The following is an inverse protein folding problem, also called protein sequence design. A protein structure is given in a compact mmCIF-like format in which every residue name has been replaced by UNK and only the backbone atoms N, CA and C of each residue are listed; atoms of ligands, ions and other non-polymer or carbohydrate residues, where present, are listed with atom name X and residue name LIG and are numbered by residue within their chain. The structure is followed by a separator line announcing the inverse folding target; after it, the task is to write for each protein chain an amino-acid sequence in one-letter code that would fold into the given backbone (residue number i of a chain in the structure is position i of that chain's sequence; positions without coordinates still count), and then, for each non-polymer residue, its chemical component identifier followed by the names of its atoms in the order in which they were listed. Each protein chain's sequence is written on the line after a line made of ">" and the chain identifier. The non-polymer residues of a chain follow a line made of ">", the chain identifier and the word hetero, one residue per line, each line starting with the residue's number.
data_IF_834501799883
#
_entry.id   IF_834501799883
#
_cell.length_a   1.000
_cell.length_b   1.000
_cell.length_c   1.000
_cell.angle_alpha   90.00
_cell.angle_beta   90.00
_cell.angle_gamma   90.00
#
_symmetry.space_group_name_H-M   'P 1'
#
loop_
_entity.id
_entity.type
_entity.pdbx_description
1 polymer ?
#
# COMPACT_ATOMS: atom_id res chain seq x y z
N UNK A 1 -40.28 -10.65 -42.48
CA UNK A 1 -39.68 -9.29 -42.75
C UNK A 1 -38.95 -9.18 -42.25
N UNK A 2 -38.04 -8.74 -43.17
CA UNK A 2 -36.92 -8.78 -43.30
C UNK A 2 -36.01 -7.15 -42.45
N UNK A 3 -35.37 -6.52 -41.74
CA UNK A 3 -34.23 -5.33 -41.91
C UNK A 3 -33.37 -5.59 -41.25
N UNK A 4 -31.85 -5.29 -41.83
CA UNK A 4 -30.97 -5.12 -41.13
C UNK A 4 -30.41 -3.79 -40.83
N UNK A 5 -29.95 -3.49 -39.61
CA UNK A 5 -29.70 -2.72 -39.42
C UNK A 5 -27.94 -2.39 -39.01
N UNK A 6 -27.01 -2.65 -39.19
CA UNK A 6 -25.41 -2.17 -38.84
C UNK A 6 -24.78 -1.19 -38.26
N UNK A 7 -24.89 -1.98 -36.87
CA UNK A 7 -23.84 -0.65 -36.06
C UNK A 7 -22.63 -0.74 -36.33
N UNK A 8 -21.59 0.78 -36.98
CA UNK A 8 -20.78 1.22 -37.03
C UNK A 8 -19.55 1.07 -35.50
N UNK A 9 -18.97 -0.22 -35.62
CA UNK A 9 -17.45 0.33 -34.66
C UNK A 9 -16.42 1.43 -35.17
N UNK A 10 -16.53 2.74 -34.61
CA UNK A 10 -15.30 3.75 -34.66
C UNK A 10 -13.98 3.07 -33.99
N UNK A 11 -13.08 2.85 -35.19
CA UNK A 11 -11.89 2.73 -34.40
C UNK A 11 -10.94 3.88 -34.57
N UNK A 12 -10.80 4.43 -33.30
CA UNK A 12 -9.69 5.26 -33.06
C UNK A 12 -8.61 5.01 -33.46
N UNK A 13 -8.03 5.43 -34.84
CA UNK A 13 -6.37 5.35 -35.24
C UNK A 13 -6.19 6.51 -34.38
N UNK A 14 -4.76 6.36 -33.64
CA UNK A 14 -3.89 7.04 -33.19
C UNK A 14 -3.09 7.55 -34.25
N UNK A 15 -1.77 8.75 -34.90
CA UNK A 15 -1.16 8.68 -35.27
C UNK A 15 -0.21 7.99 -35.24
N UNK A 16 0.53 7.45 -36.35
CA UNK A 16 2.08 6.88 -35.87
C UNK A 16 3.15 7.91 -35.46
N UNK A 17 3.76 7.69 -34.51
CA UNK A 17 5.10 8.03 -33.98
C UNK A 17 6.21 6.96 -34.92
N UNK A 18 7.24 7.28 -35.83
CA UNK A 18 8.08 6.65 -36.92
C UNK A 18 9.22 6.28 -35.63
N UNK A 19 9.62 4.81 -35.34
CA UNK A 19 10.63 4.88 -34.61
C UNK A 19 11.29 3.59 -35.45
N UNK A 20 12.11 3.55 -36.26
CA UNK A 20 12.96 2.17 -36.41
C UNK A 20 14.10 1.86 -35.19
N UNK A 21 12.90 1.25 -34.25
CA UNK A 21 13.49 0.49 -33.18
C UNK A 21 13.54 -1.20 -33.63
N UNK A 22 15.43 -1.52 -33.56
CA UNK A 22 15.86 -2.64 -32.96
C UNK A 22 15.15 -3.58 -33.56
N UNK A 23 15.41 -4.56 -34.68
CA UNK A 23 14.43 -5.73 -34.71
C UNK A 23 15.04 -6.71 -34.42
N UNK A 24 15.59 -6.48 -32.97
CA UNK A 24 16.66 -7.89 -32.04
C UNK A 24 15.34 -8.48 -31.44
N UNK A 25 15.83 -9.87 -31.44
CA UNK A 25 14.87 -10.70 -30.72
C UNK A 25 15.04 -10.30 -29.33
N UNK A 26 14.26 -10.81 -28.45
CA UNK A 26 14.64 -10.53 -27.09
C UNK A 26 14.97 -11.69 -26.72
N UNK A 27 16.37 -11.81 -26.19
CA UNK A 27 16.91 -13.18 -25.79
C UNK A 27 16.09 -13.88 -24.40
N UNK A 28 15.81 -13.19 -23.40
CA UNK A 28 15.10 -13.31 -22.45
C UNK A 28 13.75 -14.37 -22.70
N UNK A 29 13.51 -13.32 -23.88
CA UNK A 29 11.80 -13.88 -24.27
C UNK A 29 12.13 -15.77 -25.23
N UNK A 30 13.06 -15.79 -25.79
CA UNK A 30 13.79 -16.73 -26.20
C UNK A 30 13.98 -17.85 -25.59
N UNK A 31 14.30 -17.85 -24.27
CA UNK A 31 15.03 -18.11 -22.93
C UNK A 31 13.24 -18.57 -22.10
N UNK A 32 12.54 -18.09 -22.30
CA UNK A 32 11.33 -18.36 -21.97
C UNK A 32 11.38 -17.43 -20.25
N UNK A 33 11.80 -16.55 -20.16
CA UNK A 33 12.85 -15.66 -18.98
C UNK A 33 12.06 -14.38 -18.85
N UNK A 34 11.63 -14.31 -19.94
CA UNK A 34 10.89 -12.44 -19.93
C UNK A 34 9.83 -12.07 -19.32
N UNK A 35 10.12 -11.09 -18.60
CA UNK A 35 8.98 -10.46 -17.60
C UNK A 35 9.30 -8.87 -17.98
N UNK A 36 9.72 -8.31 -18.45
CA UNK A 36 9.25 -7.11 -18.82
C UNK A 36 7.74 -7.05 -19.47
N UNK A 37 7.03 -5.80 -19.51
CA UNK A 37 6.09 -5.34 -19.85
C UNK A 37 6.01 -4.15 -19.96
N UNK A 38 6.46 -2.85 -21.23
CA UNK A 38 6.30 -3.48 -22.59
C UNK A 38 8.14 -4.17 -22.53
N UNK A 39 8.37 -4.97 -23.12
CA UNK A 39 10.22 -5.42 -23.78
C UNK A 39 9.86 -4.41 -24.38
N UNK A 40 11.47 -3.47 -25.07
CA UNK A 40 12.08 -2.75 -26.44
C UNK A 40 12.57 -3.81 -27.22
N UNK A 41 12.41 -5.28 -27.41
CA UNK A 41 12.98 -6.13 -28.30
C UNK A 41 11.55 -6.87 -28.41
N UNK A 42 11.81 -7.63 -30.15
CA UNK A 42 10.98 -8.22 -30.03
C UNK A 42 10.59 -9.62 -29.80
N UNK A 43 9.34 -10.41 -29.17
CA UNK A 43 8.69 -10.84 -28.84
C UNK A 43 8.31 -12.42 -29.66
N UNK A 44 9.08 -12.35 -30.87
CA UNK A 44 8.42 -13.18 -32.12
C UNK A 44 9.99 -13.68 -32.68
N UNK A 45 10.00 -14.66 -33.17
CA UNK A 45 11.00 -14.86 -34.41
C UNK A 45 10.15 -14.58 -35.93
N UNK A 46 11.56 -13.53 -36.67
CA UNK A 46 11.13 -13.27 -37.91
C UNK A 46 11.04 -14.00 -38.53
N UNK A 47 9.71 -14.03 -39.37
CA UNK A 47 9.17 -14.98 -40.22
C UNK A 47 10.01 -14.84 -41.69
N UNK A 48 10.54 -15.89 -41.61
CA UNK A 48 12.35 -16.41 -43.00
C UNK A 48 10.69 -16.00 -44.37
N UNK A 49 11.27 -15.75 -45.29
CA UNK A 49 10.84 -15.58 -46.70
C UNK A 49 11.16 -17.21 -47.29
N UNK A 50 10.35 -17.48 -47.79
CA UNK A 50 10.43 -19.24 -48.43
C UNK A 50 11.62 -19.48 -49.49
N UNK A 51 12.51 -20.02 -49.28
CA UNK A 51 13.92 -20.49 -49.58
C UNK A 51 13.13 -21.33 -51.58
N UNK A 52 13.36 -20.41 -52.60
CA UNK A 52 13.89 -21.16 -53.83
C UNK A 52 14.89 -21.76 -54.29
N UNK A 53 14.80 -23.42 -54.31
CA UNK A 53 15.63 -23.92 -54.48
C UNK A 53 16.96 -23.48 -56.15
N UNK A 54 18.21 -24.00 -55.93
CA UNK A 54 18.67 -24.43 -56.70
C UNK A 54 20.38 -24.30 -56.23
N UNK A 55 20.70 -25.46 -56.14
CA UNK A 55 21.80 -26.41 -56.97
C UNK A 55 23.27 -25.80 -57.00
N UNK A 56 24.22 -26.68 -56.14
CA UNK A 56 25.55 -26.94 -56.45
C UNK A 56 26.59 -26.24 -56.64
N UNK A 57 27.85 -26.19 -55.77
CA UNK A 57 29.19 -26.01 -56.12
C UNK A 57 30.30 -26.43 -55.63
N UNK A 58 31.19 -27.11 -55.62
CA UNK A 58 32.08 -27.58 -54.80
C UNK A 58 33.43 -26.49 -54.17
N UNK A 59 33.92 -26.29 -53.74
CA UNK A 59 35.31 -25.82 -53.64
C UNK A 59 35.53 -25.39 -52.42
N UNK A 60 36.86 -26.15 -52.29
CA UNK A 60 37.71 -25.37 -50.77
C UNK A 60 38.96 -24.97 -51.45
N UNK A 61 39.65 -24.24 -50.66
CA UNK A 61 40.92 -23.60 -50.33
C UNK A 61 41.39 -22.22 -50.23
N UNK A 62 42.28 -22.02 -48.79
CA UNK A 62 43.17 -21.35 -48.39
C UNK A 62 44.13 -20.05 -49.05
N UNK A 63 44.29 -19.22 -47.69
CA UNK A 63 45.42 -18.73 -47.92
C UNK A 63 45.88 -17.75 -48.83
N UNK A 64 46.50 -16.84 -47.76
CA UNK A 64 47.73 -15.78 -48.00
C UNK A 64 46.86 -13.87 -48.72
N UNK A 65 47.69 -12.87 -47.72
CA UNK A 65 48.62 -12.46 -47.49
C UNK A 65 49.43 -11.30 -48.37
N UNK A 66 49.52 -10.52 -47.97
CA UNK A 66 50.08 -8.71 -48.15
C UNK A 66 49.55 -8.11 -49.45
N UNK A 67 49.76 -6.69 -48.98
CA UNK A 67 50.87 -5.58 -48.40
C UNK A 67 50.65 -4.86 -48.80
N UNK A 68 51.00 -3.14 -48.24
CA UNK A 68 51.62 -2.10 -48.92
C UNK A 68 50.04 -0.62 -48.90
N UNK A 69 50.23 0.05 -48.38
CA UNK A 69 51.12 1.01 -48.14
C UNK A 69 50.90 2.74 -47.79
N UNK A 70 51.51 3.40 -46.87
CA UNK A 70 51.92 4.63 -46.77
C UNK A 70 50.61 5.50 -46.62
N UNK A 71 50.93 6.63 -46.01
CA UNK A 71 51.93 7.50 -44.79
C UNK A 71 51.38 8.52 -43.81
N UNK A 72 51.66 8.70 -42.90
CA UNK A 72 51.74 10.28 -42.48
C UNK A 72 51.67 10.02 -40.97
N UNK A 73 52.93 10.56 -40.30
CA UNK A 73 52.91 11.14 -39.00
C UNK A 73 53.86 12.23 -39.25
N UNK A 74 53.94 12.69 -37.98
CA UNK A 74 53.72 13.27 -36.78
C UNK A 74 53.70 14.64 -36.31
N UNK A 75 54.03 14.90 -34.74
CA UNK A 75 54.81 14.66 -34.13
C UNK A 75 54.87 14.55 -32.72
N UNK A 76 55.71 14.19 -31.88
CA UNK A 76 56.03 13.46 -30.57
C UNK A 76 56.33 14.66 -29.70
N UNK A 77 55.98 14.72 -28.68
CA UNK A 77 56.40 15.62 -27.36
C UNK A 77 56.62 14.43 -26.19
N UNK A 78 58.01 14.15 -25.59
CA UNK A 78 58.17 13.19 -24.61
C UNK A 78 58.75 14.10 -23.51
N UNK A 79 59.82 14.04 -22.33
CA UNK A 79 58.85 13.65 -20.94
C UNK A 79 59.94 14.52 -20.15
N UNK A 80 58.87 14.23 -19.17
CA UNK A 80 60.19 14.72 -17.57
C UNK A 80 59.61 13.95 -16.47
N UNK A 81 61.08 13.37 -16.38
CA UNK A 81 61.30 12.26 -15.13
C UNK A 81 61.78 13.22 -13.86
N UNK A 82 61.07 12.99 -12.71
CA UNK A 82 61.77 13.34 -11.63
C UNK A 82 61.17 12.30 -10.66
N UNK A 83 61.99 11.76 -10.35
CA UNK A 83 62.26 10.63 -9.11
C UNK A 83 61.64 11.20 -8.03
N UNK A 84 61.06 11.19 -6.92
CA UNK A 84 61.48 11.00 -5.63
C UNK A 84 60.89 9.45 -4.76
N UNK A 85 61.62 8.92 -4.00
CA UNK A 85 61.89 7.89 -2.99
C UNK A 85 60.90 7.82 -2.31
N UNK A 86 60.20 6.17 -1.94
CA UNK A 86 60.37 5.54 -0.56
C UNK A 86 59.64 6.50 0.12
N UNK A 87 58.57 5.81 0.51
CA UNK A 87 58.04 5.42 2.32
C UNK A 87 57.07 4.88 2.06
N UNK A 88 57.00 3.54 2.20
CA UNK A 88 55.65 2.36 2.35
C UNK A 88 55.03 2.47 3.70
N UNK A 89 54.43 3.22 3.96
CA UNK A 89 53.86 2.97 5.24
C UNK A 89 52.13 2.51 4.60
N UNK A 90 51.76 1.12 5.48
CA UNK A 90 50.79 0.66 5.07
C UNK A 90 49.65 1.27 5.73
N UNK A 91 49.26 2.03 4.65
CA UNK A 91 47.30 1.92 4.45
C UNK A 91 46.47 1.06 4.71
N UNK A 92 46.12 0.84 6.16
CA UNK A 92 45.15 0.50 6.57
C UNK A 92 43.98 0.59 5.57
N UNK A 93 43.58 0.29 4.87
CA UNK A 93 42.24 0.33 4.20
C UNK A 93 40.95 0.35 4.99
N UNK A 94 40.73 1.28 5.38
CA UNK A 94 39.32 1.86 5.50
C UNK A 94 38.15 1.62 4.93
N UNK A 95 37.92 0.45 4.88
CA UNK A 95 36.21 -0.28 4.22
C UNK A 95 35.64 0.57 4.22
N UNK A 96 35.64 1.57 3.19
CA UNK A 96 34.27 3.06 2.97
C UNK A 96 33.19 1.80 2.97
N UNK A 97 32.20 2.06 3.90
CA UNK A 97 30.94 1.60 4.14
C UNK A 97 30.46 2.13 2.88
N UNK A 98 29.71 1.02 2.06
CA UNK A 98 28.75 1.27 0.76
C UNK A 98 28.15 2.18 1.65
N UNK A 99 27.42 3.45 0.75
CA UNK A 99 26.23 4.46 1.55
C UNK A 99 24.91 3.52 1.35
N UNK A 100 24.38 2.93 1.93
CA UNK A 100 22.76 2.43 1.58
C UNK A 100 21.46 3.46 1.17
N UNK A 101 21.18 2.99 -0.04
CA UNK A 101 19.72 3.88 -0.26
C UNK A 101 18.60 3.60 0.47
N UNK A 102 17.80 4.51 0.58
CA UNK A 102 16.52 4.08 1.29
C UNK A 102 15.52 3.06 0.49
N UNK A 103 15.61 2.66 0.11
CA UNK A 103 15.01 1.53 -1.00
C UNK A 103 15.50 0.30 -0.40
N UNK A 104 14.62 -0.32 -0.51
CA UNK A 104 14.40 -2.06 0.17
C UNK A 104 15.21 -2.70 -1.01
N UNK A 105 15.63 -4.01 -1.19
CA UNK A 105 16.33 -4.17 -2.03
C UNK A 105 14.95 -5.44 -2.41
N UNK A 106 15.07 -5.37 -3.58
CA UNK A 106 13.78 -6.41 -4.35
C UNK A 106 14.56 -7.83 -4.61
N UNK A 107 15.32 -7.97 -4.92
CA UNK A 107 15.93 -9.39 -4.28
C UNK A 107 15.93 -9.91 -3.11
N UNK A 108 16.56 -9.26 -2.16
CA UNK A 108 16.08 -9.66 -0.81
C UNK A 108 15.11 -9.94 -0.07
N UNK A 109 13.83 -8.94 -0.27
CA UNK A 109 12.59 -8.91 -0.77
C UNK A 109 12.20 -10.69 -1.20
N UNK A 110 12.88 -10.64 -2.39
CA UNK A 110 12.67 -12.32 -2.54
C UNK A 110 13.36 -13.76 -2.12
N UNK A 111 13.86 -13.16 -1.25
CA UNK A 111 15.24 -14.21 -0.54
C UNK A 111 16.13 -14.61 -1.74
N UNK A 112 16.70 -13.77 -3.01
CA UNK A 112 17.72 -13.88 -3.81
C UNK A 112 19.02 -12.88 -4.05
N UNK A 113 18.83 -12.22 -2.89
CA UNK A 113 19.98 -11.07 -3.43
C UNK A 113 21.73 -11.62 -2.52
N UNK A 114 22.20 -11.54 -4.13
CA UNK A 114 23.79 -12.58 -3.83
C UNK A 114 24.87 -11.43 -3.41
N UNK A 115 24.42 -10.09 -2.94
CA UNK A 115 25.37 -9.13 -2.13
C UNK A 115 25.58 -9.38 -0.73
N UNK A 116 24.61 -9.29 -0.37
CA UNK A 116 24.79 -9.46 1.03
C UNK A 116 25.08 -8.32 1.70
N UNK A 117 25.49 -7.79 2.40
CA UNK A 117 26.41 -6.70 3.22
C UNK A 117 26.68 -5.68 2.49
N UNK A 118 27.16 -6.19 1.60
CA UNK A 118 27.77 -5.21 0.35
C UNK A 118 26.67 -4.74 -0.97
N UNK A 119 25.08 -5.29 -0.62
CA UNK A 119 24.19 -4.24 -1.35
C UNK A 119 24.06 -3.02 -1.57
N UNK A 120 23.69 -1.98 -2.37
CA UNK A 120 23.53 -0.83 -1.92
C UNK A 120 22.27 -0.99 -1.64
N UNK A 121 21.22 -1.56 -2.00
CA UNK A 121 20.04 -1.19 -1.35
C UNK A 121 19.47 -1.62 0.45
N UNK A 122 18.56 -1.63 0.94
CA UNK A 122 18.49 -1.98 2.41
C UNK A 122 17.74 -3.83 2.34
N UNK A 123 18.13 -4.36 3.43
CA UNK A 123 18.42 -5.85 3.55
C UNK A 123 17.36 -5.45 5.10
N UNK A 124 16.61 -4.53 5.06
CA UNK A 124 15.96 -4.96 6.46
C UNK A 124 14.36 -4.31 6.02
N UNK A 125 13.18 -4.65 6.99
CA UNK A 125 11.77 -4.01 6.81
C UNK A 125 11.38 -3.31 6.90
N UNK A 126 12.63 -2.11 7.49
CA UNK A 126 12.51 -1.07 7.99
C UNK A 126 13.44 0.18 8.38
N UNK A 127 13.11 1.13 7.86
CA UNK A 127 14.34 2.45 8.18
C UNK A 127 13.97 3.24 9.04
N UNK A 128 14.59 3.63 10.22
CA UNK A 128 14.34 4.42 11.43
C UNK A 128 14.86 3.41 12.88
N UNK A 129 14.15 4.60 13.83
CA UNK A 129 15.04 4.06 15.17
C UNK A 129 13.44 4.23 16.02
N UNK A 130 13.51 3.44 17.15
CA UNK A 130 12.25 3.12 18.42
C UNK A 130 11.36 2.69 18.01
N UNK A 131 11.63 1.95 16.82
CA UNK A 131 10.67 0.59 17.03
C UNK A 131 11.18 -1.21 15.83
N UNK A 132 10.72 -1.98 16.11
CA UNK A 132 10.93 -3.66 15.68
C UNK A 132 10.34 -4.07 15.23
N UNK A 133 10.63 -4.93 14.31
CA UNK A 133 9.67 -6.07 14.04
C UNK A 133 9.64 -7.16 14.61
N UNK A 134 8.58 -7.53 15.31
CA UNK A 134 8.66 -8.98 16.00
C UNK A 134 8.58 -10.05 15.37
N UNK A 135 7.41 -9.91 14.66
CA UNK A 135 7.05 -11.04 13.68
C UNK A 135 6.56 -10.95 11.87
N UNK A 136 6.11 -11.93 11.53
CA UNK A 136 5.92 -11.81 10.35
C UNK A 136 5.06 -13.04 10.03
N UNK A 137 3.45 -12.94 9.72
CA UNK A 137 2.80 -13.65 9.97
C UNK A 137 1.81 -13.78 8.59
N UNK A 138 2.12 -14.96 8.15
CA UNK A 138 1.55 -15.14 6.57
C UNK A 138 0.78 -16.44 6.26
N UNK A 139 -0.39 -16.42 5.47
CA UNK A 139 -1.71 -17.71 5.68
C UNK A 139 -2.83 -17.23 4.70
N UNK A 140 -2.93 -15.84 4.16
CA UNK A 140 -3.92 -15.31 3.53
C UNK A 140 -3.48 -15.44 2.04
N UNK A 141 -4.34 -15.47 0.83
CA UNK A 141 -3.78 -15.64 -0.35
C UNK A 141 -4.17 -14.44 -1.12
N UNK A 142 -4.84 -13.25 -1.04
CA UNK A 142 -4.81 -12.13 -1.36
C UNK A 142 -4.65 -11.24 -0.74
N UNK A 143 -4.95 -9.71 -0.73
CA UNK A 143 -4.31 -8.79 0.23
C UNK A 143 -5.17 -8.61 1.48
N UNK A 144 -4.45 -8.56 2.40
CA UNK A 144 -5.13 -8.40 4.03
C UNK A 144 -6.05 -6.85 4.13
N UNK A 145 -7.33 -6.79 4.20
CA UNK A 145 -7.53 -5.63 3.98
C UNK A 145 -8.55 -5.15 5.51
N UNK A 146 -8.66 -6.28 6.46
CA UNK A 146 -8.90 -5.89 7.70
C UNK A 146 -7.26 -6.44 8.82
N UNK A 147 -7.60 -5.55 9.91
CA UNK A 147 -6.69 -6.50 11.09
C UNK A 147 -7.13 -5.87 12.17
N UNK A 148 -7.43 -6.76 13.48
CA UNK A 148 -8.35 -6.00 14.64
C UNK A 148 -7.93 -7.19 15.69
N UNK A 149 -7.18 -6.46 16.88
CA UNK A 149 -6.88 -6.61 18.16
C UNK A 149 -7.87 -6.57 19.27
N UNK A 150 -9.30 -7.11 19.63
CA UNK A 150 -10.15 -7.13 20.57
C UNK A 150 -9.28 -6.65 21.81
N UNK A 151 -9.39 -5.45 22.68
CA UNK A 151 -9.39 -5.30 23.71
C UNK A 151 -9.50 -6.61 24.72
N UNK A 152 -8.47 -7.25 25.28
CA UNK A 152 -8.34 -8.07 26.29
C UNK A 152 -8.77 -9.43 26.24
N UNK A 153 -8.35 -9.49 24.54
CA UNK A 153 -8.21 -10.86 24.21
C UNK A 153 -6.91 -11.74 23.93
N UNK A 154 -6.60 -12.27 23.41
CA UNK A 154 -5.16 -13.35 23.40
C UNK A 154 -5.33 -13.67 21.73
N UNK A 155 -6.54 -12.63 21.12
CA UNK A 155 -6.27 -13.46 19.45
C UNK A 155 -6.86 -12.52 18.78
N UNK A 156 -5.77 -12.18 17.98
CA UNK A 156 -6.31 -10.66 16.69
C UNK A 156 -6.44 -11.87 15.80
N UNK A 157 -7.58 -11.29 14.60
CA UNK A 157 -8.51 -11.54 13.35
C UNK A 157 -7.69 -10.35 13.13
N UNK A 158 -7.65 -11.41 11.37
CA UNK A 158 -7.55 -10.99 9.96
C UNK A 158 -8.41 -11.04 8.93
N UNK A 159 -8.58 -10.24 8.15
CA UNK A 159 -9.39 -10.66 6.71
C UNK A 159 -8.92 -10.08 5.86
N UNK A 160 -9.15 -10.68 4.41
CA UNK A 160 -8.79 -10.33 3.52
C UNK A 160 -9.55 -10.60 2.21
N UNK A 161 -9.42 -9.69 0.77
CA UNK A 161 -9.92 -10.13 -0.04
C UNK A 161 -10.32 -11.34 -0.79
N UNK A 162 -9.70 -12.51 -0.08
CA UNK A 162 -9.38 -13.82 -0.01
C UNK A 162 -10.88 -14.79 0.38
N UNK A 163 -11.75 -13.82 0.43
CA UNK A 163 -13.04 -13.96 1.42
C UNK A 163 -12.95 -14.78 2.43
N UNK A 164 -11.85 -14.66 3.31
CA UNK A 164 -11.54 -15.29 4.97
C UNK A 164 -11.54 -14.40 5.91
N UNK A 165 -11.78 -14.89 7.23
CA UNK A 165 -11.30 -14.25 8.44
C UNK A 165 -10.47 -15.05 9.14
N UNK A 166 -9.63 -14.81 9.26
CA UNK A 166 -8.29 -16.03 10.17
C UNK A 166 -8.23 -15.38 11.40
N UNK A 167 -8.38 -16.32 12.56
CA UNK A 167 -8.00 -15.85 13.66
C UNK A 167 -6.80 -16.05 14.43
N UNK A 168 -5.73 -15.37 15.21
CA UNK A 168 -4.17 -15.93 15.32
C UNK A 168 -3.90 -15.58 16.96
N UNK A 169 -3.57 -16.79 17.60
CA UNK A 169 -3.10 -16.68 18.71
C UNK A 169 -1.64 -15.60 18.68
N UNK A 170 -1.92 -14.67 19.91
CA UNK A 170 -1.07 -13.80 19.95
C UNK A 170 0.06 -14.25 20.36
N UNK A 171 0.24 -15.09 21.64
CA UNK A 171 1.32 -15.66 22.56
C UNK A 171 2.37 -16.44 21.02
N UNK A 172 1.17 -17.62 20.12
CA UNK A 172 2.05 -18.72 19.64
C UNK A 172 2.65 -17.96 18.24
N UNK A 173 1.67 -16.63 17.77
CA UNK A 173 1.71 -16.42 15.86
C UNK A 173 1.21 -17.75 15.11
N UNK A 174 0.25 -18.30 15.63
CA UNK A 174 -0.47 -19.59 14.73
C UNK A 174 -1.21 -19.42 14.58
N UNK A 175 -2.49 -19.41 13.35
CA UNK A 175 -3.58 -19.46 12.85
C UNK A 175 -4.40 -20.69 13.49
N UNK A 176 -5.10 -20.60 14.69
CA UNK A 176 -6.18 -21.49 15.33
C UNK A 176 -7.62 -21.37 14.55
N UNK A 177 -7.54 -20.82 13.52
CA UNK A 177 -9.26 -20.52 12.85
C UNK A 177 -9.06 -20.15 11.45
N UNK A 178 -9.81 -20.49 10.99
CA UNK A 178 -10.27 -19.77 9.29
C UNK A 178 -11.11 -20.28 9.37
N UNK A 179 -12.19 -18.80 8.53
CA UNK A 179 -13.87 -18.96 8.56
C UNK A 179 -13.83 -18.51 6.71
N UNK A 180 -14.73 -19.06 6.03
CA UNK A 180 -15.35 -18.38 4.64
C UNK A 180 -16.36 -17.32 4.68
N UNK A 181 -16.22 -15.95 4.47
CA UNK A 181 -17.53 -15.18 4.62
C UNK A 181 -18.13 -15.42 3.45
N UNK A 182 -17.86 -15.75 2.58
CA UNK A 182 -18.49 -15.84 1.26
C UNK A 182 -18.72 -14.28 0.30
N UNK A 183 -17.81 -13.61 0.03
CA UNK A 183 -17.53 -12.56 -0.64
C UNK A 183 -16.40 -11.94 0.11
N UNK A 184 -15.69 -10.96 -0.53
CA UNK A 184 -15.19 -10.32 -0.71
C UNK A 184 -15.36 -9.56 0.28
N UNK A 185 -13.83 -9.16 1.76
CA UNK A 185 -13.79 -8.17 2.58
C UNK A 185 -13.28 -6.88 2.27
N UNK A 186 -14.53 -5.79 2.11
CA UNK A 186 -13.86 -4.48 2.33
C UNK A 186 -13.37 -3.45 3.61
N UNK A 187 -13.65 -4.14 4.77
CA UNK A 187 -13.23 -3.44 6.06
C UNK A 187 -13.72 -4.38 7.80
N UNK A 188 -13.01 -4.50 8.31
CA UNK A 188 -13.38 -5.05 9.45
C UNK A 188 -13.38 -4.11 10.67
N UNK A 189 -14.35 -4.05 12.20
CA UNK A 189 -13.52 -3.28 12.79
C UNK A 189 -14.20 -4.45 14.46
N UNK A 190 -13.64 -4.03 15.41
CA UNK A 190 -13.72 -4.47 16.44
C UNK A 190 -14.04 -3.90 17.46
N UNK A 191 -15.28 -3.89 18.34
CA UNK A 191 -16.06 -3.19 19.40
C UNK A 191 -16.76 -3.62 20.48
N UNK A 192 -15.52 -3.91 21.64
CA UNK A 192 -16.12 -4.34 23.04
C UNK A 192 -15.73 -6.01 22.52
N UNK A 193 -17.25 -6.95 22.89
CA UNK A 193 -17.00 -8.52 22.37
C UNK A 193 -17.53 -8.57 20.98
N UNK A 194 -17.81 -7.46 20.57
CA UNK A 194 -18.09 -7.54 18.60
C UNK A 194 -17.46 -7.41 17.88
N UNK A 195 -17.16 -8.80 16.95
CA UNK A 195 -16.17 -8.45 15.87
C UNK A 195 -17.38 -8.11 14.15
N UNK A 196 -17.21 -7.12 13.69
CA UNK A 196 -18.17 -6.67 12.53
C UNK A 196 -17.19 -6.81 11.68
N UNK A 197 -17.77 -7.26 10.21
CA UNK A 197 -17.38 -7.38 8.75
C UNK A 197 -18.03 -7.27 7.78
N UNK A 198 -17.43 -6.26 6.73
CA UNK A 198 -18.31 -5.70 5.77
C UNK A 198 -17.94 -6.51 4.89
N UNK A 199 -18.69 -7.16 4.37
CA UNK A 199 -18.71 -7.88 2.49
C UNK A 199 -19.64 -7.46 1.56
N UNK A 200 -20.00 -7.62 0.93
CA UNK A 200 -21.00 -7.43 -0.56
C UNK A 200 -22.50 -7.45 0.25
N UNK A 201 -22.98 -6.47 0.38
CA UNK A 201 -24.41 -6.52 0.27
C UNK A 201 -24.72 -6.69 1.63
N UNK A 202 -23.89 -7.25 2.98
CA UNK A 202 -23.86 -7.49 4.21
C UNK A 202 -23.10 -6.90 5.26
N UNK A 203 -23.28 -6.74 6.28
CA UNK A 203 -22.07 -6.85 7.81
C UNK A 203 -22.70 -8.06 8.35
N UNK A 204 -21.51 -8.51 8.46
CA UNK A 204 -21.27 -10.13 9.21
C UNK A 204 -20.92 -9.45 10.62
N UNK A 205 -21.12 -10.33 11.85
CA UNK A 205 -21.32 -9.51 13.17
C UNK A 205 -21.36 -10.92 13.92
N UNK A 206 -19.83 -10.69 14.62
CA UNK A 206 -19.78 -12.32 15.77
C UNK A 206 -19.34 -11.62 16.94
N UNK A 207 -20.00 -12.49 18.68
CA UNK A 207 -19.81 -11.77 19.52
C UNK A 207 -18.59 -12.93 20.04
N UNK A 208 -17.76 -12.66 20.30
CA UNK A 208 -16.75 -13.16 20.43
C UNK A 208 -16.11 -14.12 21.81
N UNK A 209 -17.38 -13.66 23.01
CA UNK A 209 -18.04 -14.47 24.18
C UNK A 209 -19.11 -15.54 24.19
N UNK A 210 -19.63 -14.90 23.24
CA UNK A 210 -21.09 -15.67 23.21
C UNK A 210 -21.47 -16.78 21.58
N UNK A 211 -20.32 -16.42 20.92
CA UNK A 211 -20.16 -17.22 19.57
C UNK A 211 -21.32 -16.80 19.08
N UNK A 212 -22.66 -15.57 19.14
CA UNK A 212 -23.63 -15.83 18.66
C UNK A 212 -22.90 -14.78 16.94
N UNK A 213 -23.72 -15.36 16.24
CA UNK A 213 -23.53 -14.62 14.40
C UNK A 213 -24.54 -14.20 14.19
N UNK A 214 -24.65 -13.04 13.77
CA UNK A 214 -25.74 -12.25 13.05
C UNK A 214 -25.22 -11.71 11.46
N UNK A 215 -26.69 -11.19 10.72
CA UNK A 215 -26.13 -10.90 9.39
C UNK A 215 -26.69 -9.93 9.22
N UNK A 216 -26.48 -8.58 9.11
CA UNK A 216 -26.91 -7.33 8.27
C UNK A 216 -27.70 -6.95 7.34
N UNK A 217 -28.53 -7.13 6.86
CA UNK A 217 -28.79 -6.98 5.38
C UNK A 217 -29.00 -5.23 5.61
N UNK A 218 -29.45 -5.21 4.53
CA UNK A 218 -29.33 -3.50 4.23
C UNK A 218 -28.33 -3.01 2.93
N UNK A 219 -27.18 -3.15 3.30
CA UNK A 219 -26.15 -2.71 2.00
C UNK A 219 -26.49 -2.85 0.29
N UNK A 220 -26.10 -2.24 -0.49
CA UNK A 220 -26.08 -2.35 -1.76
C UNK A 220 -24.69 -2.47 -2.32
N UNK A 221 -24.15 -3.52 -2.91
CA UNK A 221 -22.59 -3.70 -2.84
C UNK A 221 -21.98 -3.98 -1.44
N UNK A 222 -20.56 -3.35 -1.71
CA UNK A 222 -19.48 -3.82 -1.28
C UNK A 222 -19.73 -2.43 0.27
N UNK A 223 -19.42 -2.87 1.56
CA UNK A 223 -19.15 -2.28 2.76
C UNK A 223 -17.63 -1.67 3.05
N UNK A 224 -17.74 -0.24 2.55
CA UNK A 224 -15.67 -0.49 2.61
C UNK A 224 -15.47 0.39 4.02
N UNK A 225 -16.42 0.81 4.74
CA UNK A 225 -15.98 1.56 6.40
C UNK A 225 -17.14 1.25 7.10
N UNK A 226 -16.55 0.65 8.57
CA UNK A 226 -17.54 0.84 9.67
C UNK A 226 -17.01 1.91 10.81
N UNK A 227 -17.96 1.90 11.49
CA UNK A 227 -17.53 2.72 13.03
C UNK A 227 -18.68 2.56 14.09
N UNK A 228 -18.53 2.37 15.02
CA UNK A 228 -19.48 2.45 16.39
C UNK A 228 -19.08 3.28 17.37
N UNK A 229 -20.47 4.27 17.64
CA UNK A 229 -20.43 5.38 18.66
C UNK A 229 -21.55 4.55 19.59
N UNK A 230 -21.23 4.19 20.63
CA UNK A 230 -22.45 4.16 21.89
C UNK A 230 -23.19 2.76 20.92
N UNK A 231 -24.53 2.95 21.07
CA UNK A 231 -25.17 1.82 20.54
C UNK A 231 -25.81 2.17 18.88
N UNK A 232 -24.87 2.66 18.10
CA UNK A 232 -24.87 3.13 16.91
C UNK A 232 -24.12 1.91 16.04
N UNK A 233 -24.17 1.79 14.70
CA UNK A 233 -22.96 0.86 14.35
C UNK A 233 -23.67 1.60 12.79
N UNK A 234 -22.63 2.09 12.06
CA UNK A 234 -22.32 2.71 11.21
C UNK A 234 -21.61 1.83 9.64
N UNK A 235 -22.17 2.08 8.93
CA UNK A 235 -21.51 1.69 7.87
C UNK A 235 -21.47 2.42 6.73
N UNK A 236 -20.16 2.74 5.98
CA UNK A 236 -20.22 3.20 4.58
C UNK A 236 -20.19 2.47 3.46
N UNK A 237 -20.77 2.72 2.28
CA UNK A 237 -21.49 2.01 1.91
C UNK A 237 -21.36 2.68 -0.27
N UNK A 238 -22.00 1.72 -0.65
CA UNK A 238 -21.89 2.54 -2.56
C UNK A 238 -23.20 3.29 -2.40
N UNK A 239 -23.98 3.67 -1.86
CA UNK A 239 -25.26 4.37 -1.86
C UNK A 239 -25.13 5.75 -0.44
N UNK A 240 -24.28 5.38 0.21
CA UNK A 240 -24.01 6.73 1.40
C UNK A 240 -24.17 5.78 2.95
N UNK A 241 -24.57 6.32 4.19
CA UNK A 241 -23.92 5.23 5.38
C UNK A 241 -25.40 4.98 6.02
N UNK A 242 -24.98 3.44 5.95
CA UNK A 242 -26.40 2.65 7.23
C UNK A 242 -26.09 3.05 8.40
N UNK A 243 -27.25 2.70 9.17
CA UNK A 243 -27.29 2.86 10.23
C UNK A 243 -27.73 2.04 11.10
N UNK A 244 -27.84 0.93 12.31
CA UNK A 244 -28.01 -0.15 13.01
C UNK A 244 -28.27 0.63 14.24
N UNK A 245 -28.94 0.53 15.56
CA UNK A 245 -28.78 0.63 16.90
C UNK A 245 -29.01 -1.01 17.22
N UNK A 246 -28.24 -1.08 18.20
CA UNK A 246 -27.89 -1.72 19.00
C UNK A 246 -29.35 -1.72 20.08
N UNK A 247 -29.74 -3.43 20.58
CA UNK A 247 -31.30 -3.52 21.19
C UNK A 247 -30.37 -4.43 22.66
N UNK A 248 -30.07 -4.01 23.63
CA UNK A 248 -29.72 -5.01 24.25
C UNK A 248 -30.82 -6.09 25.09
N UNK A 249 -31.73 -5.75 24.30
CA UNK A 249 -32.69 -7.09 25.45
C UNK A 249 -32.95 -7.72 24.32
N UNK A 250 -32.96 -8.01 22.56
CA UNK A 250 -33.10 -9.14 22.30
C UNK A 250 -31.80 -9.33 21.31
N UNK A 251 -30.34 -8.39 22.29
CA UNK A 251 -29.00 -8.81 21.84
C UNK A 251 -28.74 -8.85 20.17
N UNK A 252 -29.54 -7.77 19.76
CA UNK A 252 -29.67 -7.38 17.99
C UNK A 252 -29.39 -6.61 17.15
N UNK A 253 -28.86 -6.61 16.06
CA UNK A 253 -28.42 -4.97 15.63
C UNK A 253 -30.10 -4.65 14.33
N UNK A 254 -31.03 -3.27 15.05
CA UNK A 254 -31.68 -2.99 14.22
C UNK A 254 -31.58 -1.89 12.99
N UNK A 255 -32.15 -1.81 12.01
CA UNK A 255 -31.88 -0.67 10.90
C UNK A 255 -32.39 0.55 11.95
N UNK A 256 -31.65 1.61 11.61
CA UNK A 256 -32.04 3.30 12.12
C UNK A 256 -31.75 4.29 11.84
N UNK A 257 -31.29 4.52 10.70
CA UNK A 257 -31.34 5.20 9.09
C UNK A 257 -30.33 4.98 8.12
N UNK A 258 -30.41 6.09 7.02
CA UNK A 258 -29.53 5.94 5.88
C UNK A 258 -29.33 7.34 6.00
N UNK A 259 -28.07 7.31 6.08
CA UNK A 259 -27.51 9.25 5.80
C UNK A 259 -27.21 9.46 3.96
N UNK A 260 -28.03 10.14 3.38
CA UNK A 260 -27.57 10.16 1.83
C UNK A 260 -26.73 11.46 1.91
N UNK A 261 -26.17 11.69 0.87
CA UNK A 261 -25.58 13.17 0.83
C UNK A 261 -24.57 12.84 -0.62
N UNK A 262 -23.29 11.81 0.06
CA UNK A 262 -22.25 11.36 -0.82
C UNK A 262 -23.04 11.06 -2.40
N UNK A 263 -21.96 12.08 -3.36
CA UNK A 263 -22.58 11.11 -4.60
C UNK A 263 -21.73 9.71 -5.03
N UNK A 264 -20.78 9.44 -4.37
CA UNK A 264 -20.46 8.30 -4.98
C UNK A 264 -19.33 7.70 -3.64
N UNK A 265 -19.01 6.35 -3.58
CA UNK A 265 -19.33 5.53 -2.11
C UNK A 265 -18.50 5.98 -1.32
N UNK A 266 -18.74 5.68 -0.18
CA UNK A 266 -18.18 6.62 1.65
C UNK A 266 -17.37 5.32 1.57
N UNK A 267 -15.85 5.54 1.66
CA UNK A 267 -14.28 4.61 2.23
C UNK A 267 -13.99 5.12 3.23
N UNK A 268 -14.14 5.83 3.75
CA UNK A 268 -13.75 6.02 4.92
C UNK A 268 -15.09 6.92 6.04
N UNK A 269 -15.02 6.22 7.69
CA UNK A 269 -15.84 7.06 8.82
C UNK A 269 -15.30 6.62 9.85
N UNK A 270 -15.12 7.95 10.54
CA UNK A 270 -14.39 8.05 12.16
C UNK A 270 -15.64 9.13 13.18
N UNK A 271 -15.56 8.96 13.72
CA UNK A 271 -16.59 9.52 15.05
C UNK A 271 -14.98 9.92 15.73
N UNK A 272 -15.96 11.24 16.24
CA UNK A 272 -14.70 12.78 17.09
C UNK A 272 -16.00 13.57 17.54
N UNK A 273 -15.42 14.23 18.57
CA UNK A 273 -16.37 15.65 18.90
C UNK A 273 -17.79 15.33 18.79
N UNK A 274 -18.27 14.44 19.02
CA UNK A 274 -19.84 14.32 19.05
C UNK A 274 -20.30 14.16 18.04
N UNK A 275 -19.75 14.47 16.39
CA UNK A 275 -19.47 13.99 15.39
C UNK A 275 -19.26 12.99 14.33
N UNK A 276 -20.31 12.67 13.29
CA UNK A 276 -19.49 11.44 12.16
C UNK A 276 -18.97 12.30 11.06
N UNK A 277 -17.51 11.53 10.88
CA UNK A 277 -17.21 12.16 9.53
C UNK A 277 -16.94 10.80 8.61
N UNK A 278 -17.40 11.43 7.30
CA UNK A 278 -17.15 10.35 6.26
C UNK A 278 -16.50 10.89 4.75
N UNK A 279 -15.46 10.61 4.28
CA UNK A 279 -14.86 10.57 3.48
C UNK A 279 -15.12 9.44 2.47
N UNK A 280 -15.24 10.45 1.31
CA UNK A 280 -15.91 9.62 -0.51
C UNK A 280 -15.15 9.60 -1.34
N UNK A 281 -14.93 8.55 -2.50
CA UNK A 281 -14.24 8.77 -3.63
C UNK A 281 -15.26 9.58 -4.22
N UNK A 282 -16.24 10.47 -3.92
CA UNK A 282 -16.31 11.96 -4.68
C UNK A 282 -15.60 13.37 -3.87
N UNK A 283 -14.49 12.59 -3.73
CA UNK A 283 -13.07 13.49 -2.71
C UNK A 283 -13.69 14.76 -2.09
N UNK A 284 -15.00 14.49 -1.15
CA UNK A 284 -15.32 15.05 0.00
C UNK A 284 -15.23 14.42 1.12
N UNK A 285 -15.72 15.43 2.29
CA UNK A 285 -15.31 14.89 3.44
C UNK A 285 -17.04 15.65 4.01
N UNK A 286 -17.79 15.00 4.16
CA UNK A 286 -19.11 15.41 5.05
C UNK A 286 -18.99 14.85 6.89
N UNK A 287 -20.00 16.06 7.21
CA UNK A 287 -19.44 16.12 8.72
C UNK A 287 -21.07 16.31 9.07
N UNK A 288 -21.29 14.95 10.19
CA UNK A 288 -22.88 14.50 10.14
C UNK A 288 -23.18 15.28 11.87
N UNK A 289 -24.59 15.93 12.39
CA UNK A 289 -24.49 15.84 13.83
C UNK A 289 -24.87 14.06 14.06
N UNK A 290 -24.38 14.06 15.35
CA UNK A 290 -24.61 12.59 15.85
C UNK A 290 -25.85 12.82 16.66
N UNK A 291 -26.11 13.44 16.76
CA UNK A 291 -28.30 14.19 17.66
C UNK A 291 -29.21 13.61 16.45
N UNK A 292 -28.95 14.43 15.20
CA UNK A 292 -30.00 14.73 14.13
C UNK A 292 -29.52 13.59 12.91
N UNK A 293 -28.61 13.37 13.10
CA UNK A 293 -28.35 13.03 11.50
C UNK A 293 -28.51 13.16 10.64
N UNK A 294 -28.39 14.77 10.35
CA UNK A 294 -28.33 15.11 9.27
C UNK A 294 -26.92 15.67 8.98
N UNK A 295 -26.27 16.36 7.48
CA UNK A 295 -25.32 16.45 7.35
C UNK A 295 -25.56 17.94 7.54
N UNK A 296 -24.00 18.66 8.15
CA UNK A 296 -24.35 19.57 8.82
C UNK A 296 -23.08 20.75 8.11
N UNK A 297 -21.71 19.91 7.67
CA UNK A 297 -20.87 20.75 6.66
C UNK A 297 -20.69 19.63 5.72
N UNK A 298 -20.03 19.91 4.38
CA UNK A 298 -19.40 19.72 3.54
C UNK A 298 -17.82 20.16 3.05
N UNK A 299 -17.30 19.31 3.12
CA UNK A 299 -15.17 20.39 3.05
C UNK A 299 -14.93 19.36 1.63
N UNK A 300 -14.50 20.36 0.93
CA UNK A 300 -14.32 19.94 -0.66
C UNK A 300 -12.64 20.36 -0.84
N UNK A 301 -11.67 20.36 -0.07
CA UNK A 301 -10.60 20.58 -0.16
C UNK A 301 -9.79 19.72 -0.80
N UNK A 302 -9.85 18.39 -0.86
CA UNK A 302 -9.27 17.59 -1.67
C UNK A 302 -9.90 17.24 -2.89
N UNK A 303 -8.77 16.79 -3.84
CA UNK A 303 -8.98 17.30 -5.83
C UNK A 303 -9.18 15.14 -5.79
N UNK A 304 -8.95 14.52 -4.95
CA UNK A 304 -9.21 13.13 -5.29
C UNK A 304 -9.87 12.17 -4.04
N UNK A 305 -10.18 10.76 -4.10
CA UNK A 305 -10.70 9.75 -3.24
C UNK A 305 -10.00 10.42 -2.01
N UNK A 306 -11.06 10.39 -0.67
CA UNK A 306 -10.83 10.68 0.55
C UNK A 306 -10.70 9.19 1.34
N UNK A 307 -9.23 8.75 1.51
CA UNK A 307 -9.27 6.93 1.71
C UNK A 307 -9.24 7.13 3.08
N UNK A 308 -8.69 7.79 3.95
CA UNK A 308 -8.72 7.89 5.48
C UNK A 308 -9.15 8.81 6.13
N UNK A 309 -9.41 8.45 7.73
CA UNK A 309 -9.45 10.09 8.42
C UNK A 309 -9.68 9.55 9.95
N UNK A 310 -8.96 10.52 10.41
CA UNK A 310 -8.79 10.24 11.93
C UNK A 310 -8.63 11.14 12.93
N UNK A 311 -9.40 11.00 13.80
CA UNK A 311 -9.64 12.14 15.14
C UNK A 311 -8.07 11.86 15.88
N UNK A 312 -7.42 12.80 16.46
CA UNK A 312 -6.34 13.52 17.26
C UNK A 312 -6.29 14.43 17.80
N UNK A 313 -7.18 14.25 19.11
CA UNK A 313 -7.11 15.68 19.99
C UNK A 313 -8.49 16.36 19.90
N UNK A 314 -8.50 17.36 19.73
CA UNK A 314 -9.43 18.23 18.61
C UNK A 314 -8.81 18.69 17.36
N UNK A 315 -8.23 17.91 16.64
CA UNK A 315 -7.70 17.90 15.17
C UNK A 315 -8.39 16.34 14.58
N UNK A 316 -9.14 16.96 12.99
CA UNK A 316 -9.24 15.82 12.16
C UNK A 316 -8.39 15.76 11.46
N UNK A 317 -7.79 14.76 11.02
CA UNK A 317 -6.87 14.42 9.90
C UNK A 317 -7.22 13.71 8.64
N UNK A 318 -7.70 14.32 7.83
CA UNK A 318 -7.95 13.69 6.30
C UNK A 318 -7.17 13.09 5.49
N UNK A 319 -6.48 11.93 4.64
CA UNK A 319 -5.59 11.95 3.38
C UNK A 319 -6.59 10.91 1.94
N UNK A 320 -6.11 11.61 1.22
CA UNK A 320 -6.36 11.12 -0.41
C UNK A 320 -5.52 10.89 -1.14
N UNK A 321 -6.12 10.29 -1.98
CA UNK A 321 -4.95 9.63 -3.28
C UNK A 321 -4.39 10.76 -4.37
N UNK A 322 -4.94 12.52 -3.79
CA UNK A 322 -4.36 13.44 -4.30
C UNK A 322 -2.88 13.69 -3.75
N UNK A 323 -2.62 12.93 -2.78
CA UNK A 323 -1.02 12.61 -1.93
C UNK A 323 -0.77 13.77 -1.05
N UNK A 324 -2.43 14.24 -0.03
CA UNK A 324 -1.85 15.49 0.81
C UNK A 324 -2.76 14.26 2.54
N UNK A 325 -2.31 15.04 3.27
CA UNK A 325 -2.39 14.78 3.99
C UNK A 325 -3.12 16.24 4.68
N UNK A 326 -4.46 16.51 5.13
CA UNK A 326 -5.09 17.81 6.13
C UNK A 326 -5.54 17.63 6.71
N UNK A 327 -4.77 18.20 7.80
CA UNK A 327 -5.22 18.56 9.31
C UNK A 327 -6.39 19.82 9.40
N UNK A 328 -7.86 19.67 10.02
CA UNK A 328 -8.36 20.12 10.06
C UNK A 328 -8.93 20.74 11.83
N UNK A 329 -9.02 22.30 11.33
CA UNK A 329 -9.26 22.55 13.16
C UNK A 329 -10.84 23.47 12.69
N UNK A 330 -11.26 23.07 14.60
CA UNK A 330 -13.09 23.84 14.54
C UNK A 330 -12.64 25.56 14.39
N UNK A 331 -13.45 26.13 13.77
CA UNK A 331 -13.41 27.14 13.77
C UNK A 331 -14.45 27.93 15.20
N UNK A 332 -14.38 29.28 15.50
CA UNK A 332 -15.21 29.35 16.65
C UNK A 332 -16.62 29.05 16.66
N UNK A 333 -17.26 29.16 15.11
CA UNK A 333 -18.32 28.81 14.75
C UNK A 333 -18.75 27.49 14.78
N UNK A 334 -17.89 26.47 15.01
CA UNK A 334 -18.22 25.27 15.34
C UNK A 334 -17.68 24.65 13.55
N UNK A 335 -17.07 24.97 12.58
CA UNK A 335 -17.54 24.49 11.17
C UNK A 335 -15.77 24.21 11.26
N UNK A 336 -14.91 23.50 10.22
CA UNK A 336 -13.76 22.98 10.28
C UNK A 336 -13.12 23.82 9.04
N UNK A 337 -12.26 23.51 9.36
CA UNK A 337 -11.07 24.73 7.89
C UNK A 337 -10.02 23.87 7.95
N UNK A 338 -9.15 23.92 7.02
CA UNK A 338 -7.76 23.22 7.09
C UNK A 338 -6.77 23.84 7.60
N UNK A 339 -6.20 23.67 8.73
CA UNK A 339 -5.13 24.66 9.36
C UNK A 339 -3.79 23.77 8.57
N UNK A 340 -3.61 23.11 8.09
CA UNK A 340 -2.24 22.81 7.89
C UNK A 340 -2.40 21.26 6.84
N UNK A 341 -1.54 21.79 5.73
CA UNK A 341 -1.64 20.50 4.59
C UNK A 341 0.09 20.02 4.20
N UNK A 342 0.20 18.47 4.63
CA UNK A 342 1.09 17.63 4.46
C UNK A 342 1.06 17.11 3.31
N UNK A 343 2.31 17.39 2.05
CA UNK A 343 2.05 16.64 0.74
C UNK A 343 3.19 15.39 0.60
N UNK A 344 2.90 14.38 -0.11
CA UNK A 344 3.26 13.26 -0.08
C UNK A 344 3.88 13.19 -1.56
N UNK A 345 4.84 12.28 -1.62
CA UNK A 345 5.03 11.98 -3.35
C UNK A 345 3.90 11.28 -3.84
N UNK A 346 3.36 10.08 -2.91
CA UNK A 346 2.38 9.07 -3.61
C UNK A 346 0.95 8.97 -2.66
N UNK A 347 -0.05 8.83 -3.41
CA UNK A 347 -1.01 8.46 -3.03
C UNK A 347 -1.17 8.29 -1.19
N UNK A 348 -2.28 8.56 -0.58
CA UNK A 348 -2.14 8.31 0.80
C UNK A 348 -3.54 7.35 0.92
N UNK A 349 -3.58 6.50 1.92
CA UNK A 349 -4.35 5.08 1.89
C UNK A 349 -4.96 4.66 3.15
N UNK A 350 -4.16 4.88 3.93
CA UNK A 350 -4.41 4.78 5.63
C UNK A 350 -3.99 5.81 6.17
N UNK A 351 -4.48 6.59 7.52
CA UNK A 351 -3.41 7.09 8.46
C UNK A 351 -4.37 5.92 10.06
N UNK A 352 -3.36 6.22 10.78
CA UNK A 352 -3.08 5.65 11.83
C UNK A 352 -2.42 6.54 13.18
N UNK A 353 -2.98 6.97 14.45
CA UNK A 353 -2.19 7.81 15.74
C UNK A 353 -2.10 6.82 16.08
N UNK A 354 -0.93 7.00 17.51
CA UNK A 354 -0.36 6.10 18.24
C UNK A 354 0.44 7.03 18.82
N UNK A 355 0.73 6.74 20.03
CA UNK A 355 1.62 7.50 20.71
C UNK A 355 2.89 6.06 21.11
N UNK A 356 4.15 6.65 21.28
CA UNK A 356 5.35 6.19 21.34
C UNK A 356 5.89 5.37 22.83
N UNK A 357 6.63 5.50 23.06
CA UNK A 357 7.02 4.59 24.46
C UNK A 357 6.79 6.40 25.15
N UNK A 358 7.31 7.26 24.55
CA UNK A 358 7.09 8.61 25.75
C UNK A 358 6.12 9.63 25.77
N UNK A 359 4.85 8.30 25.29
CA UNK A 359 3.67 9.33 24.59
C UNK A 359 3.67 10.22 24.01
N UNK A 360 4.82 10.65 22.78
CA UNK A 360 4.75 11.15 22.38
C UNK A 360 3.48 10.91 20.70
N UNK A 361 3.03 11.62 19.89
CA UNK A 361 2.12 11.37 19.02
C UNK A 361 2.96 11.06 17.80
N UNK A 362 2.74 9.94 17.39
CA UNK A 362 3.51 9.39 15.90
C UNK A 362 2.00 9.31 15.25
N UNK A 363 2.18 10.02 13.97
CA UNK A 363 1.36 9.24 12.39
C UNK A 363 1.90 8.38 11.70
N UNK A 364 0.98 6.98 11.66
CA UNK A 364 1.33 6.08 10.78
C UNK A 364 0.71 6.27 9.13
N UNK A 365 1.26 6.66 8.32
CA UNK A 365 0.84 6.88 6.75
C UNK A 365 1.03 5.77 5.71
N UNK A 366 0.02 4.84 5.25
CA UNK A 366 0.13 4.40 4.40
C UNK A 366 0.15 4.61 3.14
N UNK A 367 1.28 4.77 2.23
CA UNK A 367 0.84 5.13 0.67
C UNK A 367 1.10 4.26 -0.28
N UNK A 368 0.48 4.36 -1.69
CA UNK A 368 0.39 3.04 -2.68
C UNK A 368 1.91 2.82 -3.30
N UNK A 369 2.89 3.14 -2.63
CA UNK A 369 4.30 3.13 -2.92
C UNK A 369 4.58 1.90 -2.05
N UNK A 370 3.65 0.87 -1.29
CA UNK A 370 4.34 -0.01 -0.23
C UNK A 370 5.19 0.42 0.68
N UNK A 371 4.97 1.73 1.23
CA UNK A 371 5.51 2.16 2.18
C UNK A 371 4.43 2.93 3.12
N UNK A 372 4.69 2.31 4.52
CA UNK A 372 4.21 3.30 5.84
C UNK A 372 5.20 4.07 6.58
N UNK A 373 5.25 5.48 5.81
CA UNK A 373 6.13 6.65 6.61
C UNK A 373 4.91 7.03 8.01
N UNK A 374 6.08 7.14 8.79
CA UNK A 374 6.26 7.31 10.30
C UNK A 374 6.12 8.85 10.37
N UNK A 375 5.76 9.66 10.93
CA UNK A 375 5.66 10.91 11.43
C UNK A 375 5.50 11.54 12.91
N UNK A 376 6.24 12.68 13.31
CA UNK A 376 6.58 13.13 14.67
C UNK A 376 5.43 14.08 14.23
N UNK A 377 4.17 14.11 15.33
CA UNK A 377 3.53 15.41 15.33
C UNK A 377 3.67 16.19 16.34
N UNK A 378 3.11 17.57 16.53
CA UNK A 378 2.84 18.18 15.43
C UNK A 378 3.73 18.27 13.88
N UNK A 379 4.84 18.36 14.06
CA UNK A 379 6.11 18.96 13.27
C UNK A 379 5.82 18.10 11.87
N UNK A 380 5.10 16.86 11.95
CA UNK A 380 5.38 16.38 10.25
C UNK A 380 6.65 15.32 10.03
N UNK A 381 7.53 15.79 10.51
CA UNK A 381 8.81 15.09 10.73
C UNK A 381 9.44 13.86 10.69
N UNK A 382 9.75 12.99 9.29
CA UNK A 382 9.82 11.86 9.29
C UNK A 382 11.06 11.09 10.43
N UNK A 383 10.18 10.48 10.96
CA UNK A 383 10.72 9.42 11.95
C UNK A 383 11.80 7.96 11.23
N UNK A 384 10.83 7.72 10.53
CA UNK A 384 10.93 6.17 9.62
C UNK A 384 10.05 5.67 8.86
N UNK A 385 10.38 4.39 8.02
CA UNK A 385 9.50 3.93 7.23
C UNK A 385 9.61 2.18 7.42
N UNK A 386 8.42 1.65 6.82
CA UNK A 386 7.77 0.67 7.06
C UNK A 386 7.77 0.05 5.66
N UNK A 387 8.85 -1.04 5.08
CA UNK A 387 8.45 -1.39 3.84
C UNK A 387 7.49 -2.81 3.87
N UNK A 388 6.49 -2.73 2.86
CA UNK A 388 5.86 -4.15 2.28
C UNK A 388 5.62 -4.77 1.38
N UNK A 389 5.69 -6.01 0.83
CA UNK A 389 5.57 -6.31 -0.33
C UNK A 389 5.00 -6.37 -1.31
N UNK A 390 3.55 -5.50 -0.69
CA UNK A 390 2.21 -4.80 -1.90
C UNK A 390 1.86 -4.22 -0.69
N UNK A 391 0.96 -3.22 -1.39
CA UNK A 391 -0.06 -2.07 -0.82
C UNK A 391 -0.54 -2.63 0.59
N UNK A 392 -0.11 -1.29 1.57
CA UNK A 392 -1.02 -1.92 3.24
C UNK A 392 -2.08 -1.04 2.87
N UNK A 393 -3.11 -1.72 3.03
CA UNK A 393 -4.34 -1.35 3.51
C UNK A 393 -5.15 -1.10 4.86
N UNK A 394 -3.97 -2.27 5.34
CA UNK A 394 -4.74 -2.29 6.96
C UNK A 394 -3.32 -2.00 7.81
N UNK A 395 -3.93 -1.42 9.10
CA UNK A 395 -3.05 -0.75 9.99
C UNK A 395 -3.98 -0.93 10.94
N UNK A 396 -3.17 -1.78 12.23
CA UNK A 396 -4.04 -1.90 13.42
C UNK A 396 -2.90 -1.33 14.52
N UNK A 397 -3.38 -0.16 15.64
CA UNK A 397 -2.83 -0.10 16.92
C UNK A 397 -2.86 -1.32 18.17
N UNK A 398 -2.15 -1.43 19.04
CA UNK A 398 -2.52 -2.82 19.75
C UNK A 398 -2.15 -2.14 21.35
N UNK A 399 -2.26 -2.89 22.33
CA UNK A 399 -1.39 -2.24 23.45
C UNK A 399 -0.40 -2.30 24.05
N UNK A 400 0.37 -1.54 24.60
CA UNK A 400 1.85 -1.52 25.03
C UNK A 400 2.55 -1.32 23.82
N UNK A 401 2.22 -0.48 22.95
CA UNK A 401 3.25 -0.30 21.54
C UNK A 401 3.42 -0.96 20.62
N UNK A 402 2.54 -1.95 20.69
CA UNK A 402 2.40 -2.70 19.87
C UNK A 402 1.59 -2.18 18.44
N UNK A 403 1.62 -2.55 17.25
CA UNK A 403 1.39 -2.27 15.74
C UNK A 403 1.08 -3.59 14.66
N UNK A 404 0.18 -3.32 13.76
CA UNK A 404 0.54 -4.27 12.77
C UNK A 404 0.25 -4.06 11.49
N UNK A 405 0.99 -4.05 10.39
CA UNK A 405 0.65 -3.54 9.25
C UNK A 405 0.77 -4.93 8.11
N UNK A 406 -0.63 -4.81 7.32
CA UNK A 406 -0.79 -5.35 6.29
C UNK A 406 0.97 -6.03 5.34
N UNK A 407 1.14 -6.73 4.63
CA UNK A 407 1.74 -7.29 4.07
C UNK A 407 1.88 -8.10 2.73
N UNK A 408 1.04 -7.35 2.17
CA UNK A 408 -0.11 -8.29 0.78
C UNK A 408 -0.39 -9.73 1.38
N UNK A 409 -0.47 -10.98 1.31
CA UNK A 409 -0.94 -12.04 1.53
C UNK A 409 -0.79 -12.54 3.36
N UNK A 410 -0.12 -11.31 3.92
CA UNK A 410 0.20 -11.57 5.21
C UNK A 410 0.32 -10.00 6.15
N UNK A 411 0.92 -10.12 7.17
CA UNK A 411 1.34 -9.14 7.94
C UNK A 411 2.27 -9.07 8.83
N UNK A 412 2.55 -8.24 9.49
CA UNK A 412 4.04 -7.92 10.42
C UNK A 412 3.20 -7.35 11.42
N UNK A 413 4.13 -7.68 12.78
CA UNK A 413 3.54 -7.14 14.08
C UNK A 413 4.93 -6.42 14.47
N UNK A 414 5.48 -5.49 14.80
CA UNK A 414 5.68 -4.39 15.37
C UNK A 414 5.74 -3.75 17.11
N UNK A 415 6.72 -3.10 17.45
CA UNK A 415 6.78 -2.64 18.78
C UNK A 415 7.57 -1.65 18.63
N UNK A 416 7.09 -0.74 19.43
CA UNK A 416 7.73 0.25 19.88
C UNK A 416 9.03 -0.20 20.75
N UNK A 417 10.23 0.10 20.62
CA UNK A 417 11.51 -0.09 21.56
C UNK A 417 11.83 1.03 22.24
N UNK A 418 12.46 0.77 23.26
CA UNK A 418 13.04 2.01 24.17
C UNK A 418 14.14 2.99 23.22
N UNK A 419 14.54 4.07 23.18
CA UNK A 419 15.39 4.87 22.88
C UNK A 419 16.51 4.06 23.39
N UNK A 420 17.91 3.75 22.82
CA UNK A 420 19.07 2.93 23.02
C UNK A 420 19.90 4.15 23.81
N UNK A 421 19.82 3.99 24.81
CA UNK A 421 20.64 5.47 25.71
C UNK A 421 22.30 5.06 25.15
N UNK A 422 22.69 6.30 24.21
CA UNK A 422 24.15 6.09 24.02
C UNK A 422 24.68 6.26 25.18
N UNK A 423 24.95 5.31 26.29
CA UNK A 423 26.19 5.56 27.14
C UNK A 423 26.89 5.92 27.18
#
# INVERSE_FOLDING_TARGET
>A
MDLDGGGNRRVYNRPGTDSSKNQKVCFHWRAGKCNRFPCPFLHSEPSHPPASATVNGSGNHKRFADDSGLSGQPPRRSPNFKNNHNNNWGRIGSKKAVRKTDKVCNYWVRGNCSYGDKCKFLHSWSLGEGFSMLNHLDGHQKLVSGIVLPAGMDKLFTVSKDETLRAWDTNSGQCTGVINLGGEVGCMIGEGPWLFVGIPNAVKVWNTQTNQELTLSGPVGQVYAMVVFNDLLFAGTQEGILVWKFNPITNTFEPAASLKGHALPVVSLIVGANRLYSGSVDHSIKVWSLETLQCIQTLTEHNDVVMSLLCWDQFLLSCSLDKTIKVWVATQNGNLEVAYTHNEENGVLNLRGMPDMESKPVLLCACNDNYVRLFDLPSFSERGKIFAKQEIRAIEVGPSGLFFTGDGTGFKVWKWTEPVSIS
#
